data_IF_187647569455
#
_entry.id   IF_187647569455
#
_cell.length_a   1.000
_cell.length_b   1.000
_cell.length_c   1.000
_cell.angle_alpha   90.00
_cell.angle_beta   90.00
_cell.angle_gamma   90.00
#
_symmetry.space_group_name_H-M   'P 1'
#
loop_
_entity.id
_entity.type
_entity.pdbx_description
1 polymer ?
#
# COMPACT_ATOMS: atom_id res chain seq x y z
N UNK A 1 -59.71 45.94 0.95
CA UNK A 1 -59.42 44.61 0.80
C UNK A 1 -58.62 44.44 -0.38
N UNK A 2 -57.09 44.24 -0.19
CA UNK A 2 -56.75 44.04 -1.95
C UNK A 2 -55.61 42.50 -0.91
N UNK A 3 -55.79 41.36 -1.16
CA UNK A 3 -55.40 40.22 -0.59
C UNK A 3 -53.97 39.94 -1.63
N UNK A 4 -53.39 40.48 -0.53
CA UNK A 4 -51.51 40.01 -1.32
C UNK A 4 -51.57 38.31 -1.43
N UNK A 5 -51.40 37.85 -2.28
CA UNK A 5 -50.66 36.57 -2.53
C UNK A 5 -49.58 36.60 -2.14
N UNK A 6 -48.82 35.30 -1.37
CA UNK A 6 -47.50 35.18 -1.53
C UNK A 6 -46.56 34.83 -2.32
N UNK A 7 -45.43 35.30 -2.71
CA UNK A 7 -45.11 34.63 -3.74
C UNK A 7 -44.25 33.42 -3.31
N UNK A 8 -44.82 32.51 -3.67
CA UNK A 8 -44.53 31.44 -3.15
C UNK A 8 -42.52 31.27 -3.74
N UNK A 9 -41.62 30.92 -2.62
CA UNK A 9 -39.94 31.40 -3.02
C UNK A 9 -39.49 30.25 -3.67
N UNK A 10 -39.47 30.36 -5.19
CA UNK A 10 -38.81 28.94 -5.63
C UNK A 10 -37.92 28.41 -4.33
N UNK A 11 -37.71 27.03 -4.36
CA UNK A 11 -36.97 26.32 -3.96
C UNK A 11 -36.06 25.96 -4.90
N UNK A 12 -34.53 26.84 -4.69
CA UNK A 12 -33.86 26.49 -5.65
C UNK A 12 -32.97 25.39 -5.69
N UNK A 13 -33.66 24.47 -4.91
CA UNK A 13 -32.92 22.94 -4.74
C UNK A 13 -34.14 22.31 -3.77
N UNK A 14 -34.76 21.57 -5.17
CA UNK A 14 -35.83 20.88 -4.86
C UNK A 14 -35.72 19.42 -4.04
N UNK A 15 -36.05 19.21 -2.96
CA UNK A 15 -35.99 17.52 -2.63
C UNK A 15 -35.98 16.87 -3.29
N UNK A 16 -34.84 15.84 -3.83
CA UNK A 16 -34.73 14.40 -4.55
C UNK A 16 -35.01 13.14 -3.30
N UNK A 17 -36.29 12.94 -2.94
CA UNK A 17 -36.44 11.49 -1.72
C UNK A 17 -35.07 10.52 -2.59
N UNK A 18 -35.49 10.13 -3.57
CA UNK A 18 -34.56 9.05 -3.75
C UNK A 18 -33.15 9.33 -5.36
N UNK A 19 -32.36 8.92 -4.75
CA UNK A 19 -31.09 9.09 -5.68
C UNK A 19 -31.30 8.33 -7.04
N UNK A 20 -31.37 7.36 -7.15
CA UNK A 20 -31.68 6.78 -8.35
C UNK A 20 -32.25 7.21 -9.16
N UNK A 21 -33.64 8.31 -8.31
CA UNK A 21 -34.31 9.34 -9.58
C UNK A 21 -33.25 10.25 -10.73
N UNK A 22 -32.00 10.53 -10.06
CA UNK A 22 -31.25 11.11 -10.92
C UNK A 22 -29.59 10.45 -11.19
N UNK A 23 -29.22 9.67 -10.26
CA UNK A 23 -27.94 9.21 -10.58
C UNK A 23 -28.29 7.98 -11.24
N UNK A 24 -27.81 7.74 -12.42
CA UNK A 24 -28.08 6.56 -13.33
C UNK A 24 -27.50 5.03 -12.70
N UNK A 25 -28.03 3.96 -13.55
CA UNK A 25 -27.07 2.74 -13.05
C UNK A 25 -26.21 2.47 -13.07
N UNK A 26 -25.26 2.11 -12.11
CA UNK A 26 -23.60 1.62 -12.81
C UNK A 26 -23.27 1.00 -13.98
N UNK A 27 -22.55 1.19 -14.90
CA UNK A 27 -22.01 0.92 -15.96
C UNK A 27 -21.74 -0.57 -15.78
N UNK A 28 -21.00 -0.69 -14.51
CA UNK A 28 -20.35 -2.12 -14.41
C UNK A 28 -20.83 -2.67 -13.47
N UNK A 29 -21.61 -4.09 -14.42
CA UNK A 29 -22.29 -4.90 -13.38
C UNK A 29 -21.13 -6.15 -12.94
N UNK A 30 -21.59 -6.75 -11.84
CA UNK A 30 -21.25 -8.46 -11.57
C UNK A 30 -22.49 -9.42 -12.61
N UNK A 31 -21.37 -10.35 -13.11
CA UNK A 31 -22.10 -11.24 -13.70
C UNK A 31 -22.21 -12.56 -12.79
N UNK A 32 -23.53 -13.21 -12.66
CA UNK A 32 -23.55 -14.33 -11.93
C UNK A 32 -22.66 -15.63 -13.11
N UNK A 33 -22.22 -16.73 -12.05
CA UNK A 33 -21.40 -17.87 -12.89
C UNK A 33 -23.13 -18.77 -13.35
N UNK A 34 -22.63 -18.61 -14.56
CA UNK A 34 -23.83 -19.55 -15.32
C UNK A 34 -24.04 -21.29 -14.66
N UNK A 35 -24.68 -21.64 -14.69
CA UNK A 35 -25.33 -23.23 -14.15
C UNK A 35 -24.34 -24.27 -14.65
N UNK A 36 -23.67 -25.25 -14.33
CA UNK A 36 -22.70 -26.16 -14.49
C UNK A 36 -21.43 -25.74 -14.71
N UNK A 37 -20.99 -23.97 -14.87
CA UNK A 37 -19.17 -23.66 -15.28
C UNK A 37 -18.74 -23.70 -13.56
N UNK A 38 -17.57 -24.16 -14.10
CA UNK A 38 -16.84 -24.13 -12.29
C UNK A 38 -15.92 -23.08 -12.64
N UNK A 39 -15.53 -22.16 -12.19
CA UNK A 39 -14.75 -21.11 -11.99
C UNK A 39 -14.07 -21.28 -11.02
N UNK A 40 -12.63 -20.43 -10.86
CA UNK A 40 -11.99 -20.57 -9.18
C UNK A 40 -12.59 -19.84 -8.81
N UNK A 41 -12.58 -19.75 -7.00
CA UNK A 41 -12.97 -18.93 -6.56
C UNK A 41 -12.36 -17.67 -6.61
N UNK A 42 -13.32 -16.17 -6.29
CA UNK A 42 -13.00 -15.44 -6.05
C UNK A 42 -12.44 -14.77 -7.41
N UNK A 43 -13.09 -15.37 -9.03
CA UNK A 43 -12.87 -14.65 -10.17
C UNK A 43 -13.23 -13.53 -10.38
N UNK A 44 -12.95 -12.06 -11.53
CA UNK A 44 -13.71 -11.22 -11.69
C UNK A 44 -14.70 -11.27 -12.43
N UNK A 45 -15.68 -10.96 -12.23
CA UNK A 45 -17.09 -11.17 -13.09
C UNK A 45 -18.02 -10.17 -13.19
N UNK A 46 -16.66 -9.06 -13.46
CA UNK A 46 -17.62 -7.74 -13.77
C UNK A 46 -17.61 -7.24 -15.60
N UNK A 47 -18.79 -7.05 -15.96
CA UNK A 47 -18.85 -6.50 -17.28
C UNK A 47 -19.19 -4.93 -17.48
N UNK A 48 -18.55 -4.18 -18.25
CA UNK A 48 -19.29 -2.71 -18.67
C UNK A 48 -20.10 -2.57 -19.84
N UNK A 49 -21.33 -2.30 -19.44
CA UNK A 49 -22.02 -2.15 -20.78
C UNK A 49 -21.55 -0.59 -21.46
N UNK A 50 -21.82 -1.10 -22.48
CA UNK A 50 -21.44 0.64 -23.48
C UNK A 50 -22.81 0.83 -23.95
N UNK A 51 -22.93 2.25 -24.23
CA UNK A 51 -23.75 3.02 -25.01
C UNK A 51 -25.02 3.76 -24.10
N UNK A 52 -24.61 3.67 -22.66
CA UNK A 52 -25.17 4.30 -21.37
C UNK A 52 -25.70 5.93 -22.14
N UNK A 53 -26.53 6.26 -22.05
CA UNK A 53 -26.45 8.10 -22.17
C UNK A 53 -26.48 8.57 -21.05
N UNK A 54 -25.78 9.64 -20.92
CA UNK A 54 -25.48 10.47 -19.87
C UNK A 54 -26.59 10.63 -19.58
N UNK A 55 -27.05 11.48 -18.03
CA UNK A 55 -27.99 11.92 -17.48
C UNK A 55 -28.22 13.38 -18.40
N UNK A 56 -29.16 13.65 -18.89
CA UNK A 56 -29.47 15.47 -19.45
C UNK A 56 -30.37 15.85 -18.59
N UNK A 57 -30.13 17.08 -18.23
CA UNK A 57 -31.06 17.68 -17.35
C UNK A 57 -31.60 19.59 -17.61
N UNK A 58 -32.41 20.28 -17.85
CA UNK A 58 -32.59 21.29 -18.28
C UNK A 58 -31.97 22.49 -17.70
N UNK A 59 -30.64 22.47 -16.76
CA UNK A 59 -30.43 23.26 -15.87
C UNK A 59 -28.58 22.89 -16.06
N UNK A 60 -27.43 23.62 -16.20
CA UNK A 60 -26.37 23.14 -15.90
C UNK A 60 -25.26 24.81 -15.39
N UNK A 61 -25.31 24.13 -14.00
CA UNK A 61 -25.36 23.08 -13.13
C UNK A 61 -27.07 23.09 -12.64
N UNK A 62 -27.30 21.42 -12.50
CA UNK A 62 -28.41 21.13 -12.17
C UNK A 62 -28.16 20.74 -10.40
N UNK A 63 -29.17 21.78 -9.42
CA UNK A 63 -29.08 21.68 -8.39
C UNK A 63 -30.66 20.80 -7.28
N UNK A 64 -29.78 20.68 -6.44
CA UNK A 64 -31.25 19.72 -5.93
C UNK A 64 -31.00 19.40 -4.49
N UNK A 65 -31.41 18.92 -3.15
CA UNK A 65 -31.02 18.35 -2.15
C UNK A 65 -31.27 16.84 -2.32
N UNK A 66 -30.27 16.26 -1.08
CA UNK A 66 -30.58 14.75 -0.86
C UNK A 66 -31.19 14.42 0.23
N UNK A 67 -31.84 13.33 0.74
CA UNK A 67 -31.83 13.01 2.28
C UNK A 67 -30.62 13.10 3.59
N UNK A 68 -30.86 13.15 4.34
CA UNK A 68 -29.55 13.20 5.41
C UNK A 68 -29.41 14.19 5.65
N UNK A 69 -27.98 14.32 6.62
CA UNK A 69 -27.35 15.68 6.90
C UNK A 69 -26.08 15.03 7.74
N UNK A 70 -25.10 14.24 7.46
CA UNK A 70 -24.20 13.78 7.46
C UNK A 70 -23.11 13.73 6.63
N UNK A 71 -21.73 13.74 6.90
CA UNK A 71 -20.65 13.38 5.91
C UNK A 71 -20.83 12.22 5.25
N UNK A 72 -21.36 10.83 5.74
CA UNK A 72 -21.85 10.05 5.65
C UNK A 72 -22.90 9.59 4.67
N UNK A 73 -24.04 10.06 4.45
CA UNK A 73 -24.97 10.00 3.84
C UNK A 73 -23.91 10.88 2.48
N UNK A 74 -23.81 12.24 2.39
CA UNK A 74 -22.88 12.91 1.32
C UNK A 74 -21.71 11.95 0.59
N UNK A 75 -21.34 10.85 1.48
CA UNK A 75 -20.28 10.04 0.91
C UNK A 75 -20.91 8.86 0.37
N UNK A 76 -21.82 8.45 0.57
CA UNK A 76 -22.78 7.59 0.08
C UNK A 76 -23.37 7.73 -1.79
N UNK A 77 -24.19 9.17 -1.29
CA UNK A 77 -24.41 9.91 -2.59
C UNK A 77 -23.44 9.93 -3.50
N UNK A 78 -21.89 10.31 -3.40
CA UNK A 78 -20.74 10.20 -3.88
C UNK A 78 -20.41 8.87 -4.29
N UNK A 79 -20.27 8.10 -3.84
CA UNK A 79 -20.68 6.17 -3.97
C UNK A 79 -21.21 6.26 -5.29
N UNK A 80 -22.71 6.22 -5.05
CA UNK A 80 -23.71 6.11 -6.31
C UNK A 80 -22.70 6.84 -7.47
N UNK A 81 -22.87 8.16 -7.59
CA UNK A 81 -22.33 9.13 -8.40
C UNK A 81 -20.74 8.52 -9.29
N UNK A 82 -19.70 8.03 -8.03
CA UNK A 82 -18.89 6.85 -8.20
C UNK A 82 -18.85 5.86 -9.38
N UNK A 83 -20.17 5.22 -9.14
CA UNK A 83 -20.15 4.04 -9.83
C UNK A 83 -20.88 4.18 -11.32
N UNK A 84 -20.73 5.46 -11.92
CA UNK A 84 -21.28 6.05 -13.33
C UNK A 84 -20.39 6.99 -13.65
N UNK A 85 -19.41 7.91 -12.86
CA UNK A 85 -18.23 8.26 -13.20
C UNK A 85 -16.95 7.92 -12.12
N UNK A 86 -15.54 7.21 -12.33
CA UNK A 86 -14.77 7.43 -11.69
C UNK A 86 -13.99 8.93 -11.15
N UNK A 87 -15.52 10.18 -10.42
CA UNK A 87 -15.40 11.31 -9.90
C UNK A 87 -14.03 11.23 -9.31
N UNK A 88 -13.25 12.04 -8.87
CA UNK A 88 -12.26 12.28 -8.18
C UNK A 88 -12.37 13.59 -7.04
N UNK A 89 -12.42 13.09 -5.97
CA UNK A 89 -12.16 14.20 -4.74
C UNK A 89 -11.28 15.01 -4.68
N UNK A 90 -11.39 16.47 -5.28
CA UNK A 90 -10.23 17.22 -5.74
C UNK A 90 -9.97 17.98 -4.31
N UNK A 91 -11.50 18.45 -3.88
CA UNK A 91 -10.69 19.16 -2.81
C UNK A 91 -12.20 18.40 -1.39
N UNK A 92 -12.05 19.28 -0.10
CA UNK A 92 -12.98 19.20 1.15
C UNK A 92 -12.46 19.74 1.65
N UNK A 93 -13.50 21.09 2.43
CA UNK A 93 -13.53 22.26 3.12
C UNK A 93 -14.83 20.95 4.25
N UNK A 94 -13.74 20.94 5.22
CA UNK A 94 -13.93 20.69 6.62
C UNK A 94 -15.19 21.57 7.79
N UNK A 95 -15.46 20.89 8.45
CA UNK A 95 -16.10 21.69 9.17
C UNK A 95 -15.18 22.96 10.07
N UNK A 96 -15.47 23.73 10.25
CA UNK A 96 -14.83 24.94 10.98
C UNK A 96 -14.84 24.68 12.68
N UNK A 97 -13.62 23.86 13.47
CA UNK A 97 -13.61 24.14 14.50
C UNK A 97 -14.26 25.67 15.61
N UNK A 98 -15.11 25.04 16.50
CA UNK A 98 -15.70 26.20 17.12
C UNK A 98 -14.29 27.05 17.89
N UNK A 99 -14.28 28.32 18.02
CA UNK A 99 -12.64 28.83 18.01
C UNK A 99 -11.86 29.29 17.24
N UNK A 100 -11.61 29.11 16.12
CA UNK A 100 -10.89 29.30 14.91
C UNK A 100 -11.04 31.18 14.52
N UNK A 101 -9.51 31.86 14.80
CA UNK A 101 -9.46 33.40 14.27
C UNK A 101 -10.59 33.66 13.13
N UNK A 102 -11.31 34.40 13.10
CA UNK A 102 -12.14 35.06 12.20
C UNK A 102 -11.03 35.59 11.04
N UNK A 103 -10.71 35.13 10.02
CA UNK A 103 -9.79 36.12 9.14
C UNK A 103 -10.93 36.52 8.81
N UNK A 104 -11.02 38.25 8.61
CA UNK A 104 -11.65 39.18 8.18
C UNK A 104 -11.49 39.23 6.64
N UNK A 105 -12.77 39.70 6.03
CA UNK A 105 -13.44 40.50 5.10
C UNK A 105 -13.92 39.41 3.83
N UNK A 106 -15.39 38.55 4.19
CA UNK A 106 -15.80 37.95 3.58
C UNK A 106 -17.23 37.51 4.27
N UNK A 107 -18.34 36.97 2.91
CA UNK A 107 -19.55 37.00 3.09
C UNK A 107 -19.67 36.00 4.34
N UNK A 108 -20.45 35.60 5.11
CA UNK A 108 -20.21 34.68 5.68
C UNK A 108 -20.71 33.70 5.04
N UNK A 109 -19.79 32.32 5.28
CA UNK A 109 -20.25 30.88 5.07
C UNK A 109 -21.66 29.96 4.76
N UNK A 110 -22.09 30.01 3.70
CA UNK A 110 -23.46 29.49 3.79
C UNK A 110 -23.46 27.94 4.33
N UNK A 111 -22.46 27.08 4.22
CA UNK A 111 -22.54 25.68 4.43
C UNK A 111 -21.52 25.55 5.75
N UNK A 112 -21.61 24.55 6.49
CA UNK A 112 -21.04 24.04 7.29
C UNK A 112 -19.41 23.00 6.61
N UNK A 113 -19.72 22.48 5.68
CA UNK A 113 -18.57 21.67 5.03
C UNK A 113 -19.26 21.26 3.95
N UNK A 114 -18.11 21.21 2.71
CA UNK A 114 -17.90 20.79 1.38
C UNK A 114 -17.45 19.99 0.73
N UNK A 115 -17.81 19.12 -0.19
CA UNK A 115 -17.21 18.09 -0.74
C UNK A 115 -17.01 18.53 -2.50
N UNK A 116 -16.10 18.51 -3.04
CA UNK A 116 -15.80 18.98 -4.53
C UNK A 116 -15.36 17.72 -5.54
N UNK A 117 -16.12 17.42 -6.12
CA UNK A 117 -15.40 16.02 -6.89
C UNK A 117 -15.45 16.64 -8.43
N UNK A 118 -14.58 16.29 -9.41
CA UNK A 118 -14.17 16.69 -10.91
C UNK A 118 -14.32 15.34 -11.77
N UNK A 119 -14.53 15.33 -13.09
CA UNK A 119 -14.61 14.57 -13.68
C UNK A 119 -12.63 14.05 -13.93
N UNK A 120 -12.14 12.95 -14.04
CA UNK A 120 -10.92 12.20 -14.21
C UNK A 120 -10.21 12.98 -15.36
N UNK A 121 -11.03 13.43 -16.00
CA UNK A 121 -10.36 14.20 -17.49
C UNK A 121 -9.60 15.58 -18.06
N UNK A 122 -10.58 16.19 -16.21
CA UNK A 122 -10.21 17.60 -16.02
C UNK A 122 -8.94 18.34 -16.46
N UNK A 123 -8.83 19.47 -17.19
CA UNK A 123 -7.27 19.80 -16.99
C UNK A 123 -6.93 19.49 -18.30
N UNK A 124 -5.52 20.18 -19.45
CA UNK A 124 -5.19 19.33 -20.17
C UNK A 124 -3.41 19.02 -20.09
N UNK A 125 -3.31 17.96 -20.13
CA UNK A 125 -1.75 17.60 -20.25
C UNK A 125 -0.89 18.45 -20.72
N UNK A 126 -0.16 19.46 -20.48
CA UNK A 126 1.04 19.62 -21.06
C UNK A 126 2.33 18.60 -20.56
N UNK A 127 2.77 18.41 -21.98
CA UNK A 127 4.46 17.48 -21.70
C UNK A 127 5.26 18.43 -21.27
N UNK A 128 6.13 17.87 -20.33
CA UNK A 128 7.50 19.00 -19.34
C UNK A 128 8.18 18.90 -20.81
N UNK A 129 8.71 19.82 -21.68
CA UNK A 129 10.02 20.31 -22.19
C UNK A 129 11.11 18.79 -22.05
N UNK A 130 11.33 18.36 -23.29
CA UNK A 130 12.00 17.28 -23.43
C UNK A 130 11.82 15.55 -22.92
N UNK A 131 10.47 15.64 -22.62
CA UNK A 131 9.92 14.63 -22.10
C UNK A 131 9.78 13.68 -23.34
N UNK A 132 10.30 12.21 -22.86
CA UNK A 132 9.72 11.37 -24.16
C UNK A 132 8.49 10.62 -23.82
N UNK A 133 7.65 11.06 -23.17
CA UNK A 133 6.38 10.14 -22.89
C UNK A 133 5.39 11.15 -23.93
N UNK A 134 4.70 10.51 -24.69
CA UNK A 134 3.74 11.53 -25.50
C UNK A 134 2.74 11.69 -24.82
N UNK A 135 2.14 12.47 -25.43
CA UNK A 135 0.65 13.39 -24.92
C UNK A 135 -0.28 12.59 -24.27
N UNK A 136 -0.27 12.49 -22.58
CA UNK A 136 -1.51 11.44 -22.43
C UNK A 136 -2.50 12.03 -22.38
N UNK A 137 -3.49 11.47 -23.19
CA UNK A 137 -4.77 11.11 -24.07
C UNK A 137 -5.65 11.45 -23.04
N UNK A 138 -5.58 11.12 -21.49
CA UNK A 138 -6.60 11.31 -20.59
C UNK A 138 -7.07 12.07 -20.30
N UNK A 139 -6.25 13.42 -20.34
CA UNK A 139 -6.77 15.02 -19.74
C UNK A 139 -7.36 15.63 -21.02
N UNK A 140 -9.04 16.03 -21.20
CA UNK A 140 -9.32 16.86 -22.48
C UNK A 140 -9.98 18.14 -21.82
N UNK A 141 -9.86 18.74 -20.53
CA UNK A 141 -10.20 20.13 -20.24
C UNK A 141 -11.70 19.83 -19.93
N UNK A 142 -12.31 18.75 -19.70
CA UNK A 142 -13.44 18.30 -19.20
C UNK A 142 -13.70 19.00 -18.03
N UNK A 143 -14.70 19.81 -17.28
CA UNK A 143 -15.52 20.83 -16.58
C UNK A 143 -16.16 20.16 -16.04
N UNK A 144 -17.12 18.78 -15.99
CA UNK A 144 -17.59 18.23 -15.20
C UNK A 144 -17.16 17.89 -13.61
N UNK A 145 -18.23 18.51 -13.06
CA UNK A 145 -17.87 18.84 -11.30
C UNK A 145 -19.02 18.41 -11.05
N UNK A 146 -19.59 18.02 -9.47
CA UNK A 146 -20.38 18.05 -8.49
C UNK A 146 -19.62 18.52 -7.34
N UNK A 147 -20.66 19.12 -6.20
CA UNK A 147 -20.69 19.42 -5.04
C UNK A 147 -21.48 19.16 -4.56
N UNK A 148 -21.13 18.57 -3.13
CA UNK A 148 -21.93 18.00 -1.98
C UNK A 148 -21.61 19.12 -0.63
N UNK A 149 -22.70 19.49 -0.13
CA UNK A 149 -22.72 20.98 1.02
C UNK A 149 -23.59 20.59 2.04
N UNK A 150 -23.49 21.06 3.09
CA UNK A 150 -24.30 21.31 3.98
C UNK A 150 -24.61 22.34 4.77
N UNK A 151 -25.91 22.55 4.17
CA UNK A 151 -26.38 24.66 4.22
C UNK A 151 -26.88 24.47 5.78
N UNK A 152 -26.52 25.71 5.88
CA UNK A 152 -26.17 26.05 7.38
C UNK A 152 -27.69 26.19 7.63
N UNK A 153 -28.77 26.92 6.74
CA UNK A 153 -29.94 27.64 7.45
C UNK A 153 -31.29 26.84 7.37
N UNK A 154 -30.92 25.57 6.22
CA UNK A 154 -32.21 24.59 6.24
C UNK A 154 -31.56 23.30 6.31
N UNK A 155 -30.08 23.29 7.21
CA UNK A 155 -30.09 21.82 7.95
C UNK A 155 -29.76 20.82 6.68
N UNK A 156 -30.10 20.47 5.45
CA UNK A 156 -30.44 20.39 4.15
C UNK A 156 -28.91 19.54 3.51
N UNK A 157 -28.44 18.88 3.24
CA UNK A 157 -27.51 18.76 1.79
C UNK A 157 -27.73 18.86 0.52
N UNK A 158 -27.25 19.70 0.04
CA UNK A 158 -27.40 20.54 -1.06
C UNK A 158 -26.32 19.68 -2.38
N UNK A 159 -26.65 19.75 -3.80
CA UNK A 159 -25.92 19.22 -4.34
C UNK A 159 -25.97 20.11 -6.09
N UNK A 160 -24.61 20.30 -6.25
CA UNK A 160 -24.60 21.65 -7.58
C UNK A 160 -24.21 20.53 -8.17
N UNK A 161 -24.77 19.72 -9.52
CA UNK A 161 -23.98 19.09 -10.37
C UNK A 161 -23.84 19.63 -11.50
N UNK A 162 -22.98 20.03 -12.21
CA UNK A 162 -22.24 20.36 -13.71
C UNK A 162 -22.12 19.14 -14.67
N UNK A 163 -23.16 18.46 -15.01
CA UNK A 163 -23.40 17.18 -15.57
C UNK A 163 -22.82 16.78 -16.74
N UNK A 164 -22.48 17.78 -17.62
CA UNK A 164 -22.37 18.27 -19.06
C UNK A 164 -20.53 17.87 -19.04
N UNK A 165 -20.46 16.51 -19.89
CA UNK A 165 -18.82 16.07 -20.17
C UNK A 165 -19.00 16.67 -21.68
N UNK A 166 -17.36 17.18 -21.80
CA UNK A 166 -16.74 17.02 -22.98
C UNK A 166 -16.44 15.83 -23.86
N UNK A 167 -16.81 15.16 -23.16
CA UNK A 167 -16.21 13.97 -24.07
C UNK A 167 -17.24 12.82 -23.48
N UNK A 168 -17.03 11.59 -24.89
CA UNK A 168 -18.32 10.54 -24.49
C UNK A 168 -17.90 10.08 -23.06
N UNK A 169 -18.96 9.39 -22.43
CA UNK A 169 -18.88 8.43 -21.68
C UNK A 169 -19.06 7.12 -21.63
N UNK A 170 -18.44 5.95 -21.18
CA UNK A 170 -18.72 4.51 -20.97
C UNK A 170 -18.38 4.14 -22.81
N UNK A 171 -17.77 5.02 -23.94
CA UNK A 171 -16.92 3.98 -24.70
C UNK A 171 -15.90 3.58 -24.78
N UNK A 172 -15.48 2.63 -26.00
CA UNK A 172 -14.08 1.71 -25.72
C UNK A 172 -13.09 2.82 -25.59
N UNK A 173 -13.08 4.06 -26.74
CA UNK A 173 -12.44 4.98 -26.42
C UNK A 173 -12.08 5.95 -25.55
N UNK A 174 -13.14 5.95 -24.38
CA UNK A 174 -13.40 6.43 -22.72
C UNK A 174 -12.30 5.75 -21.82
N UNK A 175 -12.89 4.58 -22.36
CA UNK A 175 -12.43 2.94 -21.19
C UNK A 175 -11.16 2.87 -21.35
N UNK A 176 -10.06 3.16 -22.73
CA UNK A 176 -8.55 3.45 -22.54
C UNK A 176 -8.46 4.34 -22.32
N UNK A 177 -8.79 5.62 -21.65
CA UNK A 177 -8.41 6.44 -21.52
C UNK A 177 -8.62 7.22 -19.75
N UNK A 178 -9.28 6.54 -19.23
CA UNK A 178 -10.52 6.84 -18.09
C UNK A 178 -9.25 5.65 -17.05
N UNK A 179 -9.77 5.72 -15.88
CA UNK A 179 -8.91 4.43 -14.87
C UNK A 179 -10.28 3.15 -14.63
N UNK A 180 -9.70 2.25 -14.37
CA UNK A 180 -10.46 1.02 -13.95
C UNK A 180 -11.93 1.25 -13.16
N UNK A 181 -12.90 1.33 -13.26
CA UNK A 181 -14.04 1.49 -12.33
C UNK A 181 -13.55 1.35 -10.66
N UNK A 182 -14.18 1.94 -9.83
CA UNK A 182 -14.07 2.21 -8.37
C UNK A 182 -13.77 0.53 -7.56
N UNK A 183 -15.22 -0.31 -8.21
CA UNK A 183 -15.20 -1.68 -7.72
C UNK A 183 -14.27 -2.44 -8.14
N UNK A 184 -13.61 -2.59 -9.40
CA UNK A 184 -12.80 -3.27 -9.75
C UNK A 184 -11.31 -2.99 -9.47
N UNK A 185 -11.09 -1.50 -8.94
CA UNK A 185 -10.14 -1.24 -8.40
C UNK A 185 -9.83 -1.73 -6.92
N UNK A 186 -11.14 -1.78 -6.29
CA UNK A 186 -10.85 -2.38 -4.82
C UNK A 186 -11.12 -3.96 -4.90
N UNK A 187 -11.41 -4.28 -5.98
CA UNK A 187 -11.42 -5.93 -5.91
C UNK A 187 -10.18 -6.21 -6.35
N UNK A 188 -9.42 -5.50 -7.36
CA UNK A 188 -7.29 -5.80 -7.13
C UNK A 188 -6.61 -5.59 -6.21
N UNK A 189 -7.17 -4.62 -5.16
CA UNK A 189 -6.80 -4.04 -4.29
C UNK A 189 -7.03 -5.38 -3.02
N UNK A 190 -8.11 -5.94 -3.01
CA UNK A 190 -8.13 -6.76 -1.61
C UNK A 190 -7.43 -8.38 -2.51
N UNK A 191 -7.02 -8.77 -3.40
CA UNK A 191 -6.30 -10.00 -3.65
C UNK A 191 -4.79 -9.51 -4.10
N UNK A 192 -4.60 -8.59 -3.69
CA UNK A 192 -3.49 -7.94 -3.59
C UNK A 192 -3.07 -8.09 -2.04
N UNK A 193 -3.89 -7.25 -0.95
CA UNK A 193 -3.84 -7.53 0.33
C UNK A 193 -4.05 -9.19 0.43
N UNK A 194 -4.22 -10.03 0.14
CA UNK A 194 -4.35 -11.32 0.14
C UNK A 194 -3.10 -12.15 -0.08
N UNK A 195 -2.52 -11.29 -0.81
CA UNK A 195 -1.09 -12.21 -0.81
C UNK A 195 -0.73 -12.23 -2.56
N UNK A 196 -1.49 -12.17 -3.45
CA UNK A 196 -1.65 -12.50 -4.74
C UNK A 196 -0.51 -11.54 -5.70
N UNK A 197 0.14 -11.94 -6.58
CA UNK A 197 0.64 -11.64 -7.83
C UNK A 197 0.27 -11.53 -8.98
N UNK A 198 0.96 -10.77 -9.89
CA UNK A 198 0.26 -10.44 -11.33
C UNK A 198 -0.49 -11.79 -11.56
N UNK A 199 0.86 -12.92 -11.71
CA UNK A 199 0.29 -14.14 -12.09
C UNK A 199 -0.92 -14.56 -11.97
N UNK A 200 -1.15 -14.63 -10.68
CA UNK A 200 -2.76 -15.65 -10.06
C UNK A 200 -3.30 -14.08 -10.68
N UNK A 201 -2.90 -12.81 -10.33
CA UNK A 201 -4.25 -11.71 -10.93
C UNK A 201 -5.00 -12.01 -11.72
N UNK A 202 -3.93 -12.47 -12.92
CA UNK A 202 -4.11 -12.54 -14.50
C UNK A 202 -5.04 -13.76 -14.36
N UNK A 203 -4.81 -15.12 -14.03
CA UNK A 203 -5.79 -15.90 -14.07
C UNK A 203 -7.37 -15.88 -13.59
N UNK A 204 -7.78 -14.68 -12.33
CA UNK A 204 -8.69 -14.51 -12.01
C UNK A 204 -9.56 -13.56 -12.87
N UNK A 205 -8.81 -13.00 -13.75
CA UNK A 205 -9.64 -11.65 -14.77
C UNK A 205 -9.96 -12.10 -16.39
N UNK A 206 -9.23 -13.73 -16.46
CA UNK A 206 -9.73 -13.88 -17.45
C UNK A 206 -10.55 -14.90 -17.33
N UNK A 207 -12.13 -14.26 -17.57
CA UNK A 207 -13.33 -15.02 -17.28
C UNK A 207 -13.80 -15.52 -18.92
N UNK A 208 -12.99 -16.42 -19.10
CA UNK A 208 -13.39 -16.80 -20.85
C UNK A 208 -14.92 -16.89 -21.16
N UNK A 209 -16.16 -17.62 -19.84
CA UNK A 209 -17.41 -17.51 -20.37
C UNK A 209 -18.00 -15.78 -20.06
N UNK A 210 -17.22 -15.07 -20.21
CA UNK A 210 -17.81 -13.69 -20.06
C UNK A 210 -17.53 -13.19 -21.70
N UNK A 211 -16.83 -13.78 -22.55
CA UNK A 211 -16.42 -13.69 -24.19
C UNK A 211 -17.45 -13.52 -25.03
N UNK A 212 -18.34 -15.00 -24.67
CA UNK A 212 -19.43 -15.38 -24.58
C UNK A 212 -20.62 -13.60 -25.06
N UNK A 213 -20.81 -13.66 -23.90
CA UNK A 213 -21.58 -12.53 -23.77
C UNK A 213 -21.07 -10.86 -24.11
N UNK A 214 -19.94 -11.09 -24.58
CA UNK A 214 -19.48 -9.48 -24.63
C UNK A 214 -19.27 -9.62 -26.30
N UNK A 215 -19.48 -10.50 -27.42
CA UNK A 215 -19.25 -10.76 -28.43
C UNK A 215 -20.54 -9.83 -29.41
N UNK A 216 -21.91 -9.54 -28.68
CA UNK A 216 -22.68 -8.51 -28.95
C UNK A 216 -22.18 -7.62 -29.03
N UNK A 217 -21.35 -6.99 -28.43
CA UNK A 217 -20.22 -5.47 -28.97
C UNK A 217 -21.19 -4.71 -27.54
N UNK A 218 -21.91 -5.18 -26.89
CA UNK A 218 -22.77 -3.76 -25.93
C UNK A 218 -22.01 -3.84 -24.49
N UNK A 219 -21.33 -5.27 -24.59
CA UNK A 219 -20.62 -5.23 -23.31
C UNK A 219 -18.74 -5.65 -22.75
N UNK A 220 -18.01 -5.24 -22.36
CA UNK A 220 -16.75 -5.43 -22.17
C UNK A 220 -16.64 -6.11 -20.90
N UNK A 221 -15.34 -7.10 -20.85
CA UNK A 221 -14.98 -7.85 -19.50
C UNK A 221 -14.23 -6.26 -18.74
N UNK A 222 -14.52 -6.37 -17.57
CA UNK A 222 -13.56 -5.34 -16.66
C UNK A 222 -12.51 -5.35 -16.85
N UNK A 223 -12.00 -6.96 -16.48
CA UNK A 223 -10.36 -7.79 -16.53
C UNK A 223 -9.69 -7.03 -17.43
N UNK A 224 -10.43 -6.52 -18.64
CA UNK A 224 -9.19 -6.17 -19.47
C UNK A 224 -8.89 -4.94 -19.40
N UNK A 225 -9.17 -3.75 -18.41
CA UNK A 225 -8.50 -2.68 -17.85
C UNK A 225 -7.48 -3.02 -16.54
N UNK A 226 -7.56 -4.88 -16.32
CA UNK A 226 -6.71 -4.59 -15.36
C UNK A 226 -5.33 -5.09 -15.40
N UNK A 227 -4.31 -4.04 -15.88
CA UNK A 227 -2.77 -4.70 -16.48
C UNK A 227 -1.32 -4.73 -15.72
N UNK A 228 -0.33 -5.54 -15.66
CA UNK A 228 0.56 -5.96 -14.84
C UNK A 228 1.09 -4.67 -14.20
N UNK A 229 0.96 -3.54 -15.03
CA UNK A 229 1.65 -2.34 -14.29
C UNK A 229 1.27 -1.94 -13.20
N UNK A 230 -0.47 -2.11 -13.79
CA UNK A 230 -0.99 -1.18 -12.89
C UNK A 230 -1.16 -2.56 -11.35
N UNK A 231 -1.31 -3.53 -11.59
CA UNK A 231 -1.08 -4.19 -10.03
C UNK A 231 0.57 -4.21 -9.59
N UNK A 232 1.45 -3.84 -10.85
CA UNK A 232 2.80 -3.85 -10.06
C UNK A 232 2.71 -2.62 -9.10
N UNK A 233 2.35 -1.57 -9.80
CA UNK A 233 2.36 -0.36 -9.71
C UNK A 233 1.38 -0.02 -7.65
N UNK A 234 0.01 -0.75 -7.66
CA UNK A 234 -0.65 -0.91 -6.57
C UNK A 234 0.28 -1.33 -6.06
N UNK A 235 0.80 -3.10 -5.67
CA UNK A 235 2.44 -3.48 -4.98
C UNK A 235 2.55 -2.55 -4.48
N UNK A 236 3.35 -1.84 -5.48
CA UNK A 236 5.01 -0.76 -4.51
C UNK A 236 4.11 0.01 -3.97
N UNK A 237 3.07 0.70 -4.06
CA UNK A 237 1.89 1.60 -3.33
C UNK A 237 1.76 1.34 -2.39
N UNK A 238 1.10 0.18 -2.12
CA UNK A 238 0.35 -0.27 -0.95
C UNK A 238 1.61 -1.10 0.26
N UNK A 239 2.86 -1.58 -0.92
CA UNK A 239 3.68 -1.78 0.36
C UNK A 239 4.36 -0.65 0.73
N UNK A 240 4.43 0.57 0.24
CA UNK A 240 4.68 1.70 1.01
C UNK A 240 4.07 1.97 2.30
N UNK A 241 2.74 2.15 1.50
CA UNK A 241 1.64 3.31 2.15
C UNK A 241 1.14 3.04 3.72
N UNK A 242 0.87 1.23 3.51
CA UNK A 242 0.55 0.46 4.67
C UNK A 242 2.03 0.32 5.58
N UNK A 243 3.17 0.39 5.04
CA UNK A 243 4.40 0.23 6.08
C UNK A 243 4.80 1.32 7.09
N UNK A 244 4.36 2.60 6.17
CA UNK A 244 4.77 3.21 7.28
C UNK A 244 3.63 4.40 8.03
N UNK A 245 3.62 3.76 9.06
CA UNK A 245 2.66 4.25 10.01
C UNK A 245 2.50 5.74 10.51
N UNK A 246 3.44 5.75 10.08
CA UNK A 246 3.96 7.58 10.55
C UNK A 246 4.97 8.52 9.89
N UNK A 247 4.80 9.71 9.58
CA UNK A 247 6.06 10.55 8.77
C UNK A 247 7.71 10.62 9.58
N UNK A 248 7.72 10.86 11.03
CA UNK A 248 8.34 9.99 11.98
C UNK A 248 8.93 8.73 11.87
N UNK A 249 9.91 8.09 11.24
CA UNK A 249 10.10 6.40 11.97
C UNK A 249 9.94 6.00 13.22
N UNK A 250 10.70 6.78 14.24
CA UNK A 250 10.57 6.14 15.21
C UNK A 250 9.28 6.04 15.90
N UNK A 251 8.69 6.98 15.41
CA UNK A 251 6.77 7.02 16.03
C UNK A 251 6.13 5.82 15.08
N UNK A 252 6.61 5.61 14.09
CA UNK A 252 6.16 4.79 13.01
C UNK A 252 7.02 3.25 13.64
N UNK A 253 7.56 3.01 13.99
CA UNK A 253 8.44 1.91 14.44
C UNK A 253 6.93 1.72 15.87
N UNK A 254 7.25 2.59 16.68
CA UNK A 254 6.30 2.53 18.13
C UNK A 254 4.95 2.11 17.65
N UNK A 255 4.51 2.39 16.89
CA UNK A 255 3.18 2.11 16.64
C UNK A 255 2.44 0.97 16.11
N UNK A 256 4.36 0.00 15.28
CA UNK A 256 4.15 -0.99 15.10
C UNK A 256 4.16 -2.38 15.94
N UNK A 257 4.71 -1.86 16.64
CA UNK A 257 5.42 -2.45 18.14
C UNK A 257 3.41 -2.57 18.58
N UNK A 258 3.07 -2.14 18.83
CA UNK A 258 1.82 -2.39 19.71
C UNK A 258 0.65 -2.76 18.77
N UNK A 259 1.47 -2.51 17.37
CA UNK A 259 0.17 -3.56 16.31
C UNK A 259 0.73 -4.88 16.17
N UNK A 260 2.22 -5.04 16.34
CA UNK A 260 2.30 -6.83 16.23
C UNK A 260 1.79 -7.56 17.33
N UNK A 261 2.43 -6.42 18.82
CA UNK A 261 1.58 -7.21 19.96
C UNK A 261 0.13 -7.68 19.89
N UNK A 262 -0.29 -6.47 19.19
CA UNK A 262 -1.90 -7.02 19.21
C UNK A 262 -1.87 -8.40 18.30
N UNK A 263 -1.42 -8.90 17.12
CA UNK A 263 -1.55 -9.66 16.67
C UNK A 263 -0.65 -11.35 17.68
N UNK A 264 -0.39 -11.07 18.46
CA UNK A 264 0.47 -11.71 19.46
C UNK A 264 1.74 -12.31 18.90
N UNK A 265 2.65 -11.49 18.07
CA UNK A 265 3.92 -11.33 17.83
C UNK A 265 4.76 -11.07 19.11
N UNK A 266 5.95 -11.39 19.14
CA UNK A 266 6.86 -11.12 20.57
C UNK A 266 7.99 -10.09 19.61
N UNK A 267 8.05 -9.23 20.26
CA UNK A 267 8.71 -7.62 20.00
C UNK A 267 9.48 -7.41 21.42
N UNK A 268 11.19 -7.12 20.76
CA UNK A 268 11.72 -6.20 21.78
C UNK A 268 12.37 -5.34 21.34
N UNK A 269 12.43 -4.08 22.20
CA UNK A 269 12.55 -2.81 21.53
C UNK A 269 12.69 -1.94 22.57
N UNK A 270 14.00 -2.38 23.54
CA UNK A 270 14.11 -1.70 24.46
C UNK A 270 14.50 0.09 24.87
N UNK A 271 15.17 0.73 23.11
CA UNK A 271 15.09 2.20 22.55
C UNK A 271 14.53 1.99 21.52
N UNK A 272 13.51 2.92 20.90
CA UNK A 272 12.56 3.14 19.37
C UNK A 272 13.13 4.74 19.49
N UNK A 273 14.48 5.76 19.24
CA UNK A 273 15.15 6.52 18.87
C UNK A 273 16.21 6.72 18.34
N UNK A 274 16.12 8.03 17.76
CA UNK A 274 18.13 8.05 17.42
C UNK A 274 18.89 8.24 18.03
N UNK A 275 19.72 6.72 18.32
CA UNK A 275 20.55 6.71 19.37
C UNK A 275 21.42 5.81 18.92
N UNK A 276 22.87 4.87 19.27
CA UNK A 276 23.62 4.03 19.10
C UNK A 276 22.90 2.97 20.04
N UNK A 277 21.75 2.96 20.74
CA UNK A 277 21.32 1.59 21.85
C UNK A 277 19.83 1.11 20.71
N UNK A 278 19.86 2.33 19.83
CA UNK A 278 18.38 1.84 19.15
C UNK A 278 18.35 -0.01 18.74
N UNK A 279 17.67 -0.58 18.65
CA UNK A 279 16.91 -1.74 19.28
C UNK A 279 15.77 -2.08 18.65
N UNK A 280 15.42 -2.59 17.32
CA UNK A 280 14.03 -2.92 17.40
C UNK A 280 13.99 -4.73 16.86
N UNK A 281 13.79 -5.42 17.66
CA UNK A 281 13.43 -7.20 17.33
C UNK A 281 12.10 -7.44 17.13
N UNK A 282 11.88 -8.23 16.21
CA UNK A 282 10.56 -9.10 16.07
C UNK A 282 10.59 -10.81 15.94
N UNK A 283 9.55 -11.34 16.05
CA UNK A 283 9.66 -12.56 15.95
C UNK A 283 8.38 -12.44 16.32
N UNK A 284 7.95 -13.52 15.19
CA UNK A 284 6.18 -13.87 14.79
C UNK A 284 5.84 -15.35 15.71
N UNK A 285 4.82 -15.49 15.85
CA UNK A 285 4.26 -16.64 17.22
C UNK A 285 4.76 -18.38 16.52
N UNK A 286 4.96 -18.09 14.83
CA UNK A 286 5.12 -19.47 14.62
C UNK A 286 6.88 -20.03 14.31
N UNK A 287 7.70 -18.69 14.14
CA UNK A 287 9.30 -18.86 14.20
C UNK A 287 9.72 -19.01 15.78
N UNK A 288 8.68 -18.14 16.69
CA UNK A 288 9.12 -18.69 18.14
C UNK A 288 8.98 -19.95 18.55
N UNK A 289 7.77 -20.69 17.96
CA UNK A 289 7.61 -22.51 18.28
C UNK A 289 8.40 -22.80 17.59
N UNK A 290 8.98 -22.58 16.63
CA UNK A 290 10.21 -23.16 15.89
C UNK A 290 11.79 -22.89 16.23
N UNK A 291 11.45 -21.98 17.14
CA UNK A 291 13.20 -21.82 17.90
C UNK A 291 12.83 -22.31 19.21
N UNK A 292 11.54 -22.46 20.00
CA UNK A 292 11.19 -23.55 21.07
C UNK A 292 11.57 -25.07 20.36
N UNK A 293 10.83 -25.60 19.53
CA UNK A 293 10.94 -27.25 19.04
C UNK A 293 12.29 -27.34 18.49
N UNK A 294 13.41 -26.77 17.97
CA UNK A 294 14.28 -26.73 17.27
C UNK A 294 15.71 -26.03 17.39
N UNK A 295 15.33 -25.06 17.92
CA UNK A 295 16.78 -24.25 18.47
C UNK A 295 18.08 -24.33 19.28
N UNK A 296 17.78 -25.73 20.03
CA UNK A 296 18.70 -26.34 21.01
C UNK A 296 19.79 -26.91 19.85
N UNK A 297 20.02 -27.43 18.59
CA UNK A 297 21.15 -27.78 18.10
C UNK A 297 22.20 -26.95 17.87
N UNK A 298 21.83 -25.81 16.92
CA UNK A 298 22.78 -24.79 15.83
C UNK A 298 21.89 -23.52 15.83
N UNK A 299 22.56 -23.00 17.12
CA UNK A 299 22.02 -21.25 16.42
C UNK A 299 23.06 -20.37 14.73
N UNK A 300 22.64 -19.94 14.54
CA UNK A 300 23.06 -18.96 13.21
C UNK A 300 22.83 -17.45 13.53
N UNK A 301 23.54 -16.63 12.95
CA UNK A 301 23.35 -15.72 13.34
C UNK A 301 24.11 -14.69 12.23
N UNK A 302 23.43 -13.79 11.21
CA UNK A 302 24.14 -13.44 10.37
C UNK A 302 23.59 -11.63 10.66
N UNK A 303 25.01 -10.88 10.04
CA UNK A 303 24.40 -9.23 9.72
C UNK A 303 24.97 -9.19 8.80
N UNK A 304 23.45 -8.78 8.06
CA UNK A 304 24.02 -7.84 7.12
C UNK A 304 23.36 -6.07 7.00
N UNK A 305 24.65 -5.89 6.35
CA UNK A 305 25.54 -4.63 6.54
C UNK A 305 24.80 -3.71 5.27
N UNK A 306 24.26 -2.31 5.11
CA UNK A 306 23.76 -1.67 3.97
C UNK A 306 22.56 -2.11 3.14
N UNK A 307 21.63 -3.06 3.67
CA UNK A 307 20.63 -3.84 3.56
C UNK A 307 19.66 -2.83 2.37
N UNK A 308 19.37 -1.46 3.07
CA UNK A 308 18.35 -0.17 2.34
C UNK A 308 19.23 0.67 2.71
N UNK A 309 19.30 1.51 1.73
CA UNK A 309 18.93 3.52 2.15
C UNK A 309 18.39 3.44 3.82
N UNK A 310 18.54 3.42 4.22
CA UNK A 310 18.11 3.31 5.65
C UNK A 310 18.97 4.30 6.74
N UNK A 311 19.22 5.64 6.36
CA UNK A 311 19.61 6.85 6.49
C UNK A 311 18.81 7.61 7.70
N UNK A 312 17.65 6.70 8.50
CA UNK A 312 16.92 7.35 9.11
C UNK A 312 17.61 7.66 10.87
N UNK A 313 18.52 7.54 10.75
CA UNK A 313 19.67 7.95 12.08
C UNK A 313 20.35 8.48 11.77
N UNK A 314 20.83 9.83 12.97
CA UNK A 314 21.24 11.08 12.28
C UNK A 314 22.79 10.55 12.39
N UNK A 315 23.86 11.39 11.84
CA UNK A 315 25.27 11.54 11.42
C UNK A 315 25.37 10.94 10.45
N UNK A 316 24.70 10.39 9.30
CA UNK A 316 24.33 8.90 8.22
C UNK A 316 24.46 8.36 8.77
N UNK A 317 24.38 7.44 10.10
CA UNK A 317 24.38 5.66 10.50
C UNK A 317 23.63 5.33 9.36
N UNK A 318 23.61 3.76 9.42
CA UNK A 318 22.59 3.19 8.85
C UNK A 318 22.15 1.70 9.65
N UNK A 319 21.35 1.63 10.13
CA UNK A 319 20.72 0.36 10.94
C UNK A 319 21.50 -0.51 10.08
N UNK A 320 21.85 -1.64 11.06
CA UNK A 320 21.97 -2.93 10.79
C UNK A 320 20.76 -4.10 10.80
N UNK A 321 20.66 -5.01 9.97
CA UNK A 321 19.75 -6.36 10.15
C UNK A 321 20.97 -6.92 10.28
N UNK A 322 20.06 -7.69 11.80
CA UNK A 322 20.43 -9.38 12.32
C UNK A 322 19.49 -10.48 12.08
N UNK A 323 19.74 -11.47 11.18
CA UNK A 323 19.02 -12.19 10.94
C UNK A 323 19.06 -13.56 11.73
N UNK A 324 18.60 -13.98 12.97
CA UNK A 324 18.88 -15.29 13.76
C UNK A 324 18.23 -16.33 13.31
N UNK A 325 18.67 -17.23 12.45
CA UNK A 325 18.31 -18.73 12.23
C UNK A 325 18.57 -19.62 12.81
N UNK A 326 17.81 -20.85 13.13
CA UNK A 326 18.32 -22.53 13.36
C UNK A 326 17.82 -23.00 12.25
N UNK A 327 18.40 -24.72 11.89
CA UNK A 327 18.81 -25.64 11.07
C UNK A 327 16.98 -25.93 11.38
N UNK A 328 16.42 -26.06 10.38
CA UNK A 328 15.34 -26.35 9.77
C UNK A 328 15.26 -28.16 9.72
N UNK A 329 14.22 -28.73 10.50
CA UNK A 329 14.28 -30.21 10.95
C UNK A 329 13.96 -30.93 9.78
N UNK A 330 13.33 -30.50 8.70
CA UNK A 330 13.08 -30.93 7.08
C UNK A 330 13.69 -30.96 6.22
N UNK A 331 14.28 -29.87 6.13
CA UNK A 331 14.68 -29.91 4.42
C UNK A 331 16.50 -29.29 5.01
N UNK A 332 16.68 -29.19 6.51
CA UNK A 332 18.26 -29.20 7.00
C UNK A 332 19.00 -27.32 6.60
N UNK A 333 17.90 -27.17 5.94
CA UNK A 333 18.69 -25.55 5.71
C UNK A 333 18.17 -24.60 6.63
N UNK A 334 18.64 -23.15 6.87
CA UNK A 334 18.57 -22.54 7.79
C UNK A 334 17.38 -21.80 7.78
N UNK A 335 16.58 -21.68 8.71
CA UNK A 335 15.56 -21.01 9.16
C UNK A 335 14.90 -20.18 9.82
N UNK A 336 15.03 -18.26 9.24
CA UNK A 336 15.24 -17.03 10.21
C UNK A 336 13.83 -17.40 10.85
N UNK A 337 14.70 -16.94 11.79
CA UNK A 337 13.21 -17.14 13.48
C UNK A 337 13.23 -15.89 13.99
N UNK A 338 13.93 -15.10 14.03
CA UNK A 338 14.16 -13.83 14.92
C UNK A 338 14.60 -12.68 13.73
N UNK A 339 14.16 -11.58 13.55
CA UNK A 339 14.68 -10.30 13.05
C UNK A 339 15.06 -8.93 13.57
N UNK A 340 15.95 -8.47 13.95
CA UNK A 340 16.82 -7.63 14.63
C UNK A 340 17.20 -6.31 14.39
N UNK A 341 16.73 -5.19 14.12
CA UNK A 341 17.34 -3.76 13.71
C UNK A 341 18.16 -3.30 14.68
N UNK A 342 19.25 -3.18 14.71
CA UNK A 342 20.65 -2.28 15.18
C UNK A 342 20.39 -0.93 14.85
N UNK A 343 21.29 -0.30 15.87
CA UNK A 343 21.89 1.14 15.32
C UNK A 343 23.62 0.88 15.32
N UNK A 344 24.18 0.21 15.86
CA UNK A 344 25.58 -0.22 16.02
C UNK A 344 25.14 -1.51 16.15
N UNK A 345 26.98 -1.38 15.87
CA UNK A 345 27.66 -2.94 15.33
C UNK A 345 28.51 -3.68 16.56
N UNK A 346 27.87 -2.75 17.69
CA UNK A 346 28.53 -3.38 19.24
C UNK A 346 28.42 -4.53 19.83
N UNK A 347 28.65 -5.06 20.67
CA UNK A 347 28.31 -6.52 21.70
C UNK A 347 27.28 -6.09 22.18
N UNK A 348 27.05 -5.11 22.56
CA UNK A 348 26.09 -4.67 23.65
C UNK A 348 24.32 -5.05 22.61
N UNK A 349 24.38 -5.00 21.38
CA UNK A 349 22.85 -4.67 21.07
C UNK A 349 22.49 -6.02 20.62
N UNK A 350 23.75 -7.12 20.35
CA UNK A 350 23.79 -8.86 20.18
C UNK A 350 24.06 -9.74 21.18
N UNK A 351 23.71 -8.73 22.21
CA UNK A 351 24.33 -9.54 23.78
C UNK A 351 22.72 -9.03 24.44
N UNK A 352 21.77 -8.35 23.98
CA UNK A 352 20.47 -8.01 24.39
C UNK A 352 19.40 -8.66 23.49
N UNK A 353 19.82 -8.59 21.80
CA UNK A 353 19.17 -9.30 21.52
C UNK A 353 18.82 -11.16 22.16
N UNK A 354 20.15 -11.67 21.93
CA UNK A 354 20.35 -13.00 22.33
C UNK A 354 19.94 -13.50 23.68
N UNK A 355 19.83 -12.66 24.98
CA UNK A 355 19.48 -12.45 26.04
C UNK A 355 18.01 -12.53 26.12
N UNK A 356 17.42 -11.64 25.15
CA UNK A 356 16.01 -11.89 25.22
C UNK A 356 15.30 -12.88 24.61
N UNK A 357 16.39 -13.64 23.58
CA UNK A 357 15.68 -14.99 22.97
C UNK A 357 16.11 -16.09 24.19
N UNK A 358 17.04 -16.07 24.94
CA UNK A 358 16.90 -16.67 25.98
C UNK A 358 16.47 -16.61 26.79
N UNK A 359 15.75 -15.59 27.10
CA UNK A 359 14.36 -15.58 28.51
C UNK A 359 13.19 -15.41 28.11
N UNK A 360 12.81 -14.99 26.58
CA UNK A 360 11.76 -15.60 26.18
C UNK A 360 11.50 -16.67 25.65
N UNK A 361 12.22 -17.67 25.19
CA UNK A 361 12.14 -19.05 24.52
C UNK A 361 12.64 -20.10 25.01
N UNK A 362 13.43 -19.85 26.15
CA UNK A 362 14.39 -20.83 26.83
C UNK A 362 15.56 -21.66 25.76
N UNK A 363 16.07 -20.89 24.92
CA UNK A 363 17.04 -20.95 23.76
C UNK A 363 18.72 -21.44 24.84
N UNK A 364 18.79 -22.63 24.42
CA UNK A 364 20.13 -23.40 24.55
C UNK A 364 20.55 -24.09 23.61
N UNK A 365 21.38 -23.03 22.60
CA UNK A 365 21.83 -23.71 21.75
C UNK A 365 23.24 -24.75 22.56
N UNK A 366 23.66 -25.99 21.57
CA UNK A 366 24.49 -26.64 21.68
C UNK A 366 25.95 -25.76 20.97
N UNK A 367 25.74 -25.53 19.80
CA UNK A 367 26.85 -24.84 18.98
C UNK A 367 26.04 -23.27 18.56
N UNK A 368 27.13 -22.62 18.05
CA UNK A 368 26.97 -20.93 17.32
C UNK A 368 27.73 -21.16 16.11
N UNK A 369 27.05 -20.45 14.84
CA UNK A 369 27.87 -20.32 13.80
C UNK A 369 27.57 -18.95 13.22
N UNK A 370 28.37 -17.90 13.23
CA UNK A 370 28.34 -16.89 13.08
C UNK A 370 29.15 -16.47 11.68
N UNK A 371 28.94 -15.17 11.48
CA UNK A 371 29.73 -14.28 10.24
C UNK A 371 31.47 -14.04 11.27
N UNK A 372 32.56 -13.37 10.90
CA UNK A 372 33.20 -13.23 10.99
C UNK A 372 33.67 -12.08 12.06
N UNK A 373 32.39 -11.90 12.91
CA UNK A 373 32.46 -10.47 13.71
C UNK A 373 32.92 -10.93 14.96
N UNK A 374 33.97 -10.50 15.36
CA UNK A 374 34.30 -10.18 16.84
C UNK A 374 33.16 -10.05 17.90
N UNK A 375 32.54 -8.65 17.81
CA UNK A 375 31.38 -8.55 18.53
C UNK A 375 30.57 -9.34 18.52
N UNK A 376 29.93 -10.64 17.30
CA UNK A 376 29.01 -11.62 17.54
C UNK A 376 29.39 -12.76 18.77
N UNK A 377 31.13 -13.08 18.22
CA UNK A 377 31.53 -13.66 19.35
C UNK A 377 31.74 -13.43 21.02
N UNK A 378 31.92 -12.47 21.15
CA UNK A 378 31.86 -11.69 22.33
C UNK A 378 30.60 -11.94 23.02
N UNK A 379 29.77 -11.39 22.31
CA UNK A 379 27.49 -11.45 22.68
C UNK A 379 27.63 -12.83 22.80
N UNK A 380 28.07 -13.72 21.85
CA UNK A 380 27.23 -15.15 22.08
C UNK A 380 28.16 -15.59 23.57
N UNK A 381 29.26 -15.25 23.69
CA UNK A 381 30.15 -15.69 24.87
C UNK A 381 29.39 -15.44 26.17
N UNK A 382 29.35 -13.97 26.81
CA UNK A 382 28.35 -13.39 27.06
C UNK A 382 26.69 -13.53 27.62
N UNK A 383 26.08 -14.28 26.96
CA UNK A 383 25.12 -14.89 26.67
C UNK A 383 24.96 -16.03 27.24
N UNK A 384 26.01 -16.77 25.67
CA UNK A 384 25.64 -18.69 26.91
C UNK A 384 27.34 -19.26 26.87
N UNK A 385 27.76 -18.76 28.17
CA UNK A 385 29.03 -18.98 28.90
C UNK A 385 29.28 -20.54 29.06
N UNK A 386 28.42 -21.11 29.27
CA UNK A 386 28.48 -23.08 29.42
C UNK A 386 28.24 -23.43 27.56
N UNK A 387 28.36 -22.35 26.68
CA UNK A 387 28.58 -22.67 25.09
C UNK A 387 29.96 -23.61 24.86
N UNK A 388 30.10 -24.48 24.66
CA UNK A 388 31.56 -25.32 24.05
C UNK A 388 32.43 -24.90 22.32
N UNK A 389 31.21 -24.66 21.81
CA UNK A 389 31.46 -24.40 20.29
C UNK A 389 30.86 -23.62 19.12
N UNK A 390 31.70 -22.39 19.17
CA UNK A 390 31.34 -21.32 18.10
C UNK A 390 31.97 -21.59 17.08
N UNK A 391 31.53 -21.78 16.13
CA UNK A 391 31.95 -21.91 14.65
C UNK A 391 32.19 -20.33 13.78
N UNK A 392 32.75 -20.46 12.77
CA UNK A 392 32.81 -19.45 11.47
C UNK A 392 32.12 -19.69 10.43
N UNK A 393 31.16 -18.95 9.99
CA UNK A 393 30.71 -19.42 8.87
C UNK A 393 31.48 -19.39 7.25
N UNK A 394 32.19 -20.46 6.98
CA UNK A 394 33.19 -20.89 6.23
C UNK A 394 32.87 -19.90 4.42
N UNK A 395 31.86 -19.55 4.08
CA UNK A 395 31.60 -18.46 3.09
C UNK A 395 32.12 -16.99 3.10
N UNK A 396 31.92 -16.92 5.01
CA UNK A 396 32.53 -15.34 5.02
C UNK A 396 33.97 -15.18 5.66
N UNK A 397 34.59 -16.73 6.00
CA UNK A 397 36.10 -16.78 6.13
C UNK A 397 36.59 -16.86 4.37
N UNK A 398 36.35 -17.46 3.48
CA UNK A 398 36.69 -17.37 2.57
C UNK A 398 36.66 -15.80 1.93
N UNK A 399 35.38 -15.49 1.99
CA UNK A 399 35.11 -13.98 1.43
C UNK A 399 36.14 -12.40 2.45
N UNK A 400 36.37 -13.34 3.34
CA UNK A 400 37.01 -12.27 3.77
C UNK A 400 38.25 -12.13 3.90
N UNK A 401 39.27 -13.54 3.55
CA UNK A 401 40.37 -13.92 2.69
C UNK A 401 40.50 -13.58 1.58
N UNK A 402 39.54 -13.78 0.48
CA UNK A 402 39.92 -13.16 -0.52
C UNK A 402 40.08 -11.92 -1.08
N UNK A 403 38.96 -11.21 -0.26
CA UNK A 403 39.46 -9.15 0.42
C UNK A 403 40.84 -9.28 0.76
N UNK A 404 41.30 -9.59 1.76
CA UNK A 404 42.72 -9.45 2.02
C UNK A 404 43.66 -9.34 0.72
N UNK A 405 43.41 -10.94 0.39
CA UNK A 405 44.29 -11.15 -1.27
C UNK A 405 44.04 -10.03 -2.03
N UNK A 406 43.36 -9.74 -2.07
CA UNK A 406 42.79 -8.67 -3.49
C UNK A 406 43.44 -6.71 -3.00
N UNK A 407 43.16 -6.81 -1.46
CA UNK A 407 43.76 -5.67 -0.95
C UNK A 407 45.28 -5.40 -0.55
N UNK A 408 45.67 -6.66 -0.20
CA UNK A 408 47.21 -6.99 -0.83
C UNK A 408 47.87 -6.67 -2.17
N UNK A 409 47.58 -6.75 -2.95
CA UNK A 409 47.62 -7.00 -4.37
C UNK A 409 47.44 -5.73 -5.03
N UNK A 410 46.08 -5.09 -4.29
CA UNK A 410 46.08 -3.38 -4.88
C UNK A 410 46.86 -2.42 -4.15
N UNK A 411 47.68 -3.03 -3.09
CA UNK A 411 48.58 -2.40 -2.40
C UNK A 411 49.84 -2.66 -3.30
N UNK A 412 50.28 -3.87 -3.96
CA UNK A 412 51.48 -3.99 -4.52
C UNK A 412 51.24 -3.43 -5.83
N UNK A 413 50.01 -3.56 -6.35
CA UNK A 413 50.27 -2.41 -7.71
C UNK A 413 49.97 -0.99 -7.63
N UNK A 414 50.33 -0.12 -6.37
CA UNK A 414 50.08 1.56 -6.59
C UNK A 414 48.80 1.72 -7.03
N UNK A 415 47.47 0.67 -6.12
CA UNK A 415 46.26 1.55 -6.84
C UNK A 415 45.44 1.54 -5.87
N UNK A 416 45.15 3.09 -5.97
CA UNK A 416 43.64 3.57 -4.75
C UNK A 416 42.41 3.23 -5.19
N UNK A 417 42.26 1.99 -5.12
CA UNK A 417 40.91 1.78 -5.59
C UNK A 417 39.60 1.03 -4.34
N UNK A 418 38.60 1.55 -4.30
CA UNK A 418 37.80 1.37 -3.75
C UNK A 418 36.63 0.16 -3.70
N UNK A 419 37.23 -0.94 -3.40
CA UNK A 419 36.09 -2.29 -3.80
C UNK A 419 34.93 -1.99 -3.17
N UNK A 420 33.87 -2.38 -4.22
CA UNK A 420 32.47 -2.67 -3.23
C UNK A 420 31.88 -3.70 -3.38
N UNK A 421 31.22 -4.27 -2.20
CA UNK A 421 30.37 -5.32 -2.76
C UNK A 421 29.16 -5.03 -3.18
N UNK A 422 28.82 -5.54 -4.40
CA UNK A 422 27.81 -6.23 -5.09
C UNK A 422 27.22 -7.24 -4.56
N UNK A 423 26.09 -7.48 -3.82
CA UNK A 423 25.17 -8.86 -3.41
C UNK A 423 24.49 -9.35 -4.40
N UNK A 424 24.85 -10.42 -5.39
CA UNK A 424 24.01 -10.73 -6.07
C UNK A 424 23.48 -12.25 -5.69
N UNK A 425 22.19 -11.86 -5.17
CA UNK A 425 20.95 -13.19 -5.10
C UNK A 425 20.79 -13.96 -6.28
N UNK A 426 20.90 -14.98 -6.53
CA UNK A 426 20.49 -16.05 -7.89
C UNK A 426 21.45 -17.39 -8.20
N UNK A 427 21.03 -18.63 -7.43
CA UNK A 427 21.53 -19.28 -8.12
C UNK A 427 19.94 -20.47 -8.16
N UNK A 428 19.38 -20.30 -9.08
CA UNK A 428 18.41 -21.18 -9.61
C UNK A 428 19.18 -22.76 -10.03
N UNK A 429 18.44 -23.91 -10.33
CA UNK A 429 19.34 -24.99 -10.30
C UNK A 429 20.01 -25.13 -12.00
N UNK A 430 20.99 -25.54 -12.25
CA UNK A 430 21.78 -25.67 -13.31
C UNK A 430 21.84 -27.44 -13.62
N UNK A 431 20.78 -27.58 -14.45
CA UNK A 431 20.65 -29.30 -14.49
C UNK A 431 22.00 -29.44 -15.72
N UNK A 432 23.03 -30.31 -15.21
CA UNK A 432 23.65 -30.96 -16.79
C UNK A 432 24.08 -32.62 -15.93
N UNK A 433 22.79 -33.35 -16.25
CA UNK A 433 23.74 -34.81 -16.43
C UNK A 433 23.77 -35.26 -18.03
N UNK A 434 24.85 -35.26 -18.61
CA UNK A 434 24.89 -36.01 -19.93
C UNK A 434 23.64 -35.56 -21.18
#
# INVERSE_FOLDING_TARGET
MIISTPKLSQNNYPLIPDIDDIVPEPFTQEIPVPHGIKLPPCTLRMVRWLGSAPPTFDTNPHCFTIPGRSLGDAFAFAVAMQATVRWTLENFSPPKIPGAKKSNAGRPPTYQWKLFYICPRKGHHEAPPNSRKSESGRKCGCEAKFNISLHLATASLRVEWFWKHSHELNTVEDMKKTRIPKAVHDWVCARIDSGLGWDSIQDLVLSRDLDDLCETSAAIPEGNGVTADLVRHLIKTRRCNNVRKHRDVFKSLSLWEVHLKSLGWHTFAPVIADSEAFLFCIQSPWQRKMMMAHGTTMLLVDATHNTVNNCFLSQGRKASLYTVMIRNAVTGMGLPVCWAFTGSLAIEPIEQILTWLHQSTGLIPHSVMSDCALAIKAAVTATFDYLMDHYWCVFHVIKAKALVHLGKRLQEAGGSGRIRSHNVLGIGPGSTEQ
#
